data_IF_506419633678
#
_entry.id   IF_506419633678
#
_cell.length_a   1.000
_cell.length_b   1.000
_cell.length_c   1.000
_cell.angle_alpha   90.00
_cell.angle_beta   90.00
_cell.angle_gamma   90.00
#
_symmetry.space_group_name_H-M   'P 1'
#
loop_
_entity.id
_entity.type
_entity.pdbx_description
1 polymer ?
#
# COMPACT_ATOMS: atom_id res chain seq x y z
N UNK A 1 -16.95 -22.66 20.27
CA UNK A 1 -17.35 -20.79 19.77
C UNK A 1 -16.98 -20.41 19.05
N UNK A 2 -17.14 -19.83 18.17
CA UNK A 2 -16.14 -19.54 16.88
C UNK A 2 -15.73 -17.83 17.17
N UNK A 3 -14.63 -17.20 17.60
CA UNK A 3 -14.16 -16.30 17.88
C UNK A 3 -14.63 -15.30 17.01
N UNK A 4 -15.51 -13.97 17.27
CA UNK A 4 -15.82 -13.00 16.19
C UNK A 4 -14.29 -12.87 15.94
N UNK A 5 -14.31 -12.81 14.00
CA UNK A 5 -12.96 -12.11 13.43
C UNK A 5 -13.16 -11.15 13.05
N UNK A 6 -13.18 -10.20 14.10
CA UNK A 6 -13.03 -8.37 14.04
C UNK A 6 -12.78 -7.81 12.06
N UNK A 7 -14.06 -8.07 11.42
CA UNK A 7 -14.00 -7.08 10.36
C UNK A 7 -13.65 -6.12 9.79
N UNK A 8 -13.40 -5.23 11.07
CA UNK A 8 -13.14 -3.80 10.96
C UNK A 8 -11.60 -3.31 11.01
N UNK A 9 -10.82 -4.64 10.82
CA UNK A 9 -9.38 -4.42 10.54
C UNK A 9 -8.89 -4.04 8.80
N UNK A 10 -9.93 -4.13 7.80
CA UNK A 10 -9.61 -3.80 6.59
C UNK A 10 -9.92 -2.41 6.71
N UNK A 11 -8.73 -1.81 6.38
CA UNK A 11 -8.57 -0.54 5.10
C UNK A 11 -8.60 0.53 6.39
N UNK A 12 -7.75 0.85 6.90
CA UNK A 12 -7.56 2.28 8.20
C UNK A 12 -8.01 3.31 7.40
N UNK A 13 -8.90 4.19 7.52
CA UNK A 13 -9.07 6.03 6.17
C UNK A 13 -7.90 6.67 6.69
N UNK A 14 -7.61 6.28 8.11
CA UNK A 14 -6.36 7.14 8.36
C UNK A 14 -4.98 7.03 7.76
N UNK A 15 -4.76 5.88 7.35
CA UNK A 15 -3.72 6.23 6.18
C UNK A 15 -4.01 6.89 4.99
N UNK A 16 -5.35 7.19 4.36
CA UNK A 16 -5.65 8.19 3.46
C UNK A 16 -5.26 9.44 3.66
N UNK A 17 -5.03 9.87 4.54
CA UNK A 17 -4.59 11.58 5.38
C UNK A 17 -3.36 11.80 4.99
N UNK A 18 -2.33 10.90 4.40
CA UNK A 18 -0.61 10.88 4.13
C UNK A 18 -0.57 12.06 3.13
N UNK A 19 -1.61 11.48 1.93
CA UNK A 19 -1.08 12.07 0.68
C UNK A 19 -2.38 12.71 0.51
N UNK A 20 -2.23 13.81 0.08
CA UNK A 20 -4.06 14.91 -0.45
C UNK A 20 -4.36 14.32 -1.63
N UNK A 21 -3.49 14.23 -2.68
CA UNK A 21 -4.05 13.36 -3.90
C UNK A 21 -4.87 12.83 -4.03
N UNK A 22 -4.55 11.40 -3.06
CA UNK A 22 -5.32 9.88 -2.75
C UNK A 22 -7.14 10.90 -2.71
N UNK A 23 -6.81 11.36 -1.58
CA UNK A 23 -7.20 11.45 -0.74
C UNK A 23 -8.66 12.38 -1.35
N UNK A 24 -7.90 13.36 -2.53
CA UNK A 24 -9.03 13.80 -3.25
C UNK A 24 -9.41 13.12 -4.32
N UNK A 25 -8.55 12.03 -5.36
CA UNK A 25 -9.21 11.17 -6.25
C UNK A 25 -10.25 10.28 -5.50
N UNK A 26 -10.44 9.90 -4.38
CA UNK A 26 -11.25 9.02 -3.67
C UNK A 26 -12.83 9.97 -3.65
N UNK A 27 -12.45 11.49 -3.27
CA UNK A 27 -13.80 12.00 -2.99
C UNK A 27 -14.45 12.18 -4.59
N UNK A 28 -13.59 12.07 -6.08
CA UNK A 28 -13.64 12.31 -7.48
C UNK A 28 -13.93 10.88 -7.97
N UNK A 29 -14.43 9.69 -6.84
CA UNK A 29 -14.25 8.26 -7.83
C UNK A 29 -15.58 7.96 -7.70
N UNK A 30 -15.78 7.16 -9.17
CA UNK A 30 -17.09 6.48 -9.25
C UNK A 30 -17.35 5.74 -7.92
N UNK A 31 -18.91 6.01 -8.02
CA UNK A 31 -20.00 6.05 -6.66
C UNK A 31 -20.15 7.50 -6.24
N UNK A 32 -19.42 8.12 -6.40
CA UNK A 32 -19.51 9.49 -5.15
C UNK A 32 -20.67 10.12 -5.96
N UNK A 33 -20.91 11.11 -5.15
CA UNK A 33 -22.05 12.55 -6.06
C UNK A 33 -21.37 12.91 -6.98
N UNK A 34 -20.30 13.69 -6.21
CA UNK A 34 -19.01 14.61 -6.86
C UNK A 34 -18.74 14.07 -8.56
N UNK A 35 -18.27 12.75 -8.40
CA UNK A 35 -17.79 12.36 -9.73
C UNK A 35 -19.43 12.32 -10.74
N UNK A 36 -20.21 11.41 -9.97
CA UNK A 36 -21.81 12.09 -10.93
C UNK A 36 -21.55 13.36 -11.20
N UNK A 37 -21.85 14.07 -10.71
CA UNK A 37 -21.64 15.82 -11.21
C UNK A 37 -20.55 15.98 -12.33
N UNK A 38 -19.41 15.63 -12.47
CA UNK A 38 -18.51 15.60 -13.58
C UNK A 38 -18.86 15.20 -14.41
N UNK A 39 -19.24 13.45 -14.21
CA UNK A 39 -19.55 13.01 -16.01
C UNK A 39 -20.71 13.57 -16.36
N UNK A 40 -22.11 14.19 -16.04
CA UNK A 40 -22.65 15.24 -16.13
C UNK A 40 -22.58 16.28 -16.65
N UNK A 41 -21.32 17.24 -15.80
CA UNK A 41 -21.33 18.19 -16.23
C UNK A 41 -20.30 18.17 -18.14
N UNK A 42 -19.37 16.71 -18.12
CA UNK A 42 -18.77 16.55 -19.13
C UNK A 42 -19.92 16.03 -20.05
N UNK A 43 -20.72 14.72 -20.11
CA UNK A 43 -21.53 14.78 -21.09
C UNK A 43 -22.48 16.08 -21.55
N UNK A 44 -22.69 16.67 -20.80
CA UNK A 44 -23.33 18.11 -21.29
C UNK A 44 -22.48 18.72 -21.92
N UNK A 45 -21.30 18.59 -22.44
CA UNK A 45 -20.88 19.69 -23.20
C UNK A 45 -21.06 21.10 -22.46
N UNK A 46 -20.46 21.31 -21.17
CA UNK A 46 -20.18 21.91 -20.35
C UNK A 46 -18.70 22.37 -19.80
N UNK A 47 -18.26 23.05 -19.66
CA UNK A 47 -16.87 23.77 -18.97
C UNK A 47 -17.61 23.97 -17.32
N UNK A 48 -16.36 23.55 -16.83
CA UNK A 48 -16.12 23.94 -15.07
C UNK A 48 -15.47 24.48 -14.15
N UNK A 49 -15.35 25.14 -13.19
CA UNK A 49 -14.46 25.40 -12.42
C UNK A 49 -15.01 25.31 -10.86
N UNK A 50 -14.47 24.38 -10.07
CA UNK A 50 -15.01 24.02 -8.83
C UNK A 50 -13.64 23.99 -7.87
N UNK A 51 -13.94 24.73 -6.76
CA UNK A 51 -13.12 24.81 -5.34
C UNK A 51 -13.88 23.83 -4.37
N UNK A 52 -12.84 23.05 -3.72
CA UNK A 52 -13.40 21.91 -2.89
C UNK A 52 -12.38 22.39 -1.66
N UNK A 53 -12.93 23.67 -0.92
CA UNK A 53 -12.71 24.65 0.31
C UNK A 53 -13.23 25.92 0.20
N UNK A 54 -13.49 26.47 1.24
CA UNK A 54 -13.82 27.75 1.68
C UNK A 54 -12.89 28.52 2.56
N UNK A 55 -12.62 29.29 2.58
CA UNK A 55 -12.53 30.47 3.72
C UNK A 55 -11.80 31.76 3.22
N UNK A 56 -11.36 32.36 4.45
CA UNK A 56 -11.03 34.03 3.87
C UNK A 56 -9.96 34.15 2.77
N UNK A 57 -9.31 33.31 2.47
CA UNK A 57 -8.15 33.18 1.54
C UNK A 57 -9.18 32.80 0.05
N UNK A 58 -9.90 31.94 -0.01
CA UNK A 58 -10.86 31.91 -1.47
C UNK A 58 -11.80 32.58 -1.45
N UNK A 59 -12.70 33.88 -0.19
CA UNK A 59 -13.07 34.17 0.03
C UNK A 59 -12.53 35.42 -0.86
N UNK A 60 -11.36 36.10 -0.67
CA UNK A 60 -10.64 37.46 -0.74
C UNK A 60 -10.07 37.44 -2.33
N UNK A 61 -10.39 35.98 -2.63
CA UNK A 61 -10.04 35.62 -4.09
C UNK A 61 -11.45 36.00 -5.23
N UNK A 62 -12.52 35.83 -4.65
CA UNK A 62 -14.04 35.27 -5.58
C UNK A 62 -14.63 37.13 -5.59
N UNK A 63 -14.97 37.35 -6.92
CA UNK A 63 -15.25 38.72 -7.51
C UNK A 63 -16.44 37.83 -8.31
N UNK A 64 -17.70 39.15 -7.87
CA UNK A 64 -18.61 39.00 -8.23
C UNK A 64 -19.63 37.63 -7.87
N UNK A 65 -20.44 37.26 -8.79
CA UNK A 65 -20.98 35.70 -8.68
C UNK A 65 -22.11 35.60 -7.15
N UNK A 66 -22.88 34.52 -6.89
CA UNK A 66 -23.80 34.52 -6.15
C UNK A 66 -23.92 34.24 -4.50
N UNK A 67 -23.59 34.39 -3.71
CA UNK A 67 -23.37 33.42 -2.08
C UNK A 67 -24.57 32.37 -2.52
N UNK A 68 -24.39 31.82 -1.86
CA UNK A 68 -25.21 30.14 -1.96
C UNK A 68 -24.86 29.86 -0.64
N UNK A 69 -25.94 28.98 0.37
CA UNK A 69 -25.66 27.87 1.13
C UNK A 69 -26.64 27.02 1.19
N UNK A 70 -26.29 26.08 0.02
CA UNK A 70 -27.36 25.19 -0.45
C UNK A 70 -26.83 23.61 -0.25
N UNK A 71 -27.47 22.53 0.22
CA UNK A 71 -26.67 21.16 0.20
C UNK A 71 -26.71 21.08 -0.84
N UNK A 72 -25.43 20.64 -0.75
CA UNK A 72 -24.70 19.69 -2.36
C UNK A 72 -25.52 18.35 -2.89
N UNK A 73 -25.73 18.35 -4.26
CA UNK A 73 -26.26 17.39 -4.87
C UNK A 73 -25.53 17.46 -6.14
N UNK A 74 -25.73 16.40 -7.01
CA UNK A 74 -24.83 16.26 -8.17
C UNK A 74 -25.56 16.91 -9.40
N UNK A 75 -27.12 17.01 -9.12
CA UNK A 75 -28.15 18.13 -10.59
C UNK A 75 -27.59 19.21 -10.06
N UNK A 76 -27.61 19.67 -8.71
CA UNK A 76 -27.67 21.42 -8.25
C UNK A 76 -25.86 21.63 -8.56
N UNK A 77 -25.23 21.09 -8.38
CA UNK A 77 -23.70 21.51 -9.34
C UNK A 77 -23.67 20.94 -10.82
N UNK A 78 -24.19 20.46 -11.44
CA UNK A 78 -24.30 20.73 -12.64
C UNK A 78 -25.19 21.87 -13.01
N UNK A 79 -26.31 21.93 -12.60
CA UNK A 79 -26.88 23.41 -13.13
C UNK A 79 -25.93 24.29 -12.86
N UNK A 80 -25.74 24.72 -11.65
CA UNK A 80 -24.71 25.83 -11.71
C UNK A 80 -23.60 26.06 -12.15
N UNK A 81 -23.13 24.90 -13.03
CA UNK A 81 -22.18 25.27 -13.76
C UNK A 81 -22.15 25.16 -15.43
N UNK A 82 -23.54 25.09 -15.68
CA UNK A 82 -24.21 26.05 -16.78
C UNK A 82 -24.00 27.60 -16.74
N UNK A 83 -23.58 28.10 -15.52
CA UNK A 83 -23.31 29.89 -15.62
C UNK A 83 -21.72 29.80 -15.45
N UNK A 84 -21.42 30.82 -16.10
CA UNK A 84 -19.86 31.13 -16.53
C UNK A 84 -19.23 31.34 -14.77
N UNK A 85 -17.90 30.96 -14.87
CA UNK A 85 -17.12 31.33 -13.34
C UNK A 85 -16.73 30.10 -12.99
N UNK A 86 -16.82 30.18 -11.46
CA UNK A 86 -16.59 28.88 -10.85
C UNK A 86 -17.71 28.87 -9.90
N UNK A 87 -17.55 27.54 -8.95
CA UNK A 87 -18.39 26.90 -8.00
C UNK A 87 -17.41 26.55 -7.05
N UNK A 88 -18.37 27.22 -5.75
CA UNK A 88 -17.07 26.42 -4.38
C UNK A 88 -18.19 25.95 -3.75
N UNK A 89 -17.46 24.76 -3.03
CA UNK A 89 -17.74 23.86 -2.37
C UNK A 89 -16.81 23.72 -1.40
N UNK A 90 -17.89 23.31 -0.09
CA UNK A 90 -17.32 23.40 1.13
C UNK A 90 -16.16 22.44 1.18
N UNK A 91 -15.37 22.41 2.64
CA UNK A 91 -14.05 21.58 2.20
C UNK A 91 -14.41 19.51 2.41
N UNK A 92 -15.61 19.61 3.41
CA UNK A 92 -16.12 18.81 3.60
C UNK A 92 -17.33 17.95 2.31
N UNK A 93 -17.05 18.66 1.43
CA UNK A 93 -18.18 18.33 0.20
C UNK A 93 -19.85 18.28 0.46
N UNK A 94 -20.27 18.92 1.70
CA UNK A 94 -21.88 18.66 1.94
C UNK A 94 -22.73 19.79 1.37
N UNK A 95 -21.89 21.13 0.93
CA UNK A 95 -22.54 22.49 0.59
C UNK A 95 -22.03 22.82 -0.36
N UNK A 96 -22.76 23.87 -0.84
CA UNK A 96 -22.40 24.65 -2.26
C UNK A 96 -22.63 25.89 -1.65
N UNK A 97 -21.42 26.78 -1.84
CA UNK A 97 -21.05 28.43 -0.76
C UNK A 97 -21.24 29.42 -2.18
N UNK A 98 -21.01 29.41 -3.28
CA UNK A 98 -20.84 30.31 -3.79
C UNK A 98 -20.94 29.45 -5.53
N UNK A 99 -21.36 30.34 -6.46
CA UNK A 99 -21.59 30.15 -7.32
C UNK A 99 -21.17 31.13 -8.68
N UNK A 100 -21.01 31.09 -9.90
CA UNK A 100 -21.19 32.13 -10.83
C UNK A 100 -19.64 33.39 -10.20
N UNK A 101 -19.12 32.84 -9.23
CA UNK A 101 -17.83 33.66 -9.29
C UNK A 101 -16.75 33.48 -10.42
N UNK A 102 -15.78 34.68 -10.10
CA UNK A 102 -14.80 35.10 -10.93
C UNK A 102 -13.43 34.76 -9.78
N UNK A 103 -12.74 34.17 -10.28
CA UNK A 103 -11.57 33.46 -9.47
C UNK A 103 -10.13 34.32 -9.38
N UNK A 104 -9.78 35.13 -8.46
CA UNK A 104 -8.36 35.69 -8.91
C UNK A 104 -7.35 35.79 -8.34
N UNK A 105 -6.67 34.65 -8.60
CA UNK A 105 -5.75 34.27 -8.16
C UNK A 105 -4.71 35.23 -8.47
N UNK A 106 -3.42 35.16 -7.57
CA UNK A 106 -1.93 36.14 -7.93
C UNK A 106 -1.32 35.70 -9.06
N UNK A 107 -1.27 36.47 -9.89
CA UNK A 107 -0.98 36.16 -11.23
C UNK A 107 0.94 36.47 -11.69
N UNK A 108 1.67 36.16 -10.27
CA UNK A 108 3.09 36.45 -9.93
C UNK A 108 2.97 34.42 -10.38
N UNK A 109 2.21 33.67 -9.86
CA UNK A 109 2.54 32.19 -9.18
C UNK A 109 2.68 31.51 -10.62
N UNK A 110 4.14 30.90 -10.94
CA UNK A 110 4.01 30.39 -11.92
C UNK A 110 2.86 28.89 -12.34
N UNK A 111 2.31 28.75 -13.92
CA UNK A 111 1.54 28.24 -14.12
C UNK A 111 1.99 27.04 -15.43
N UNK A 112 2.12 26.20 -15.54
CA UNK A 112 2.47 25.44 -16.83
C UNK A 112 1.33 25.23 -17.94
N UNK A 113 -0.26 25.50 -17.31
CA UNK A 113 -1.56 25.38 -18.30
C UNK A 113 -1.39 26.91 -19.51
N UNK A 114 -1.94 26.34 -20.45
CA UNK A 114 -1.94 26.67 -21.63
C UNK A 114 -3.15 27.55 -21.70
N UNK A 115 -4.47 27.04 -20.84
CA UNK A 115 -5.99 27.44 -20.72
C UNK A 115 -6.15 28.73 -19.70
N UNK A 116 -7.05 29.48 -19.81
CA UNK A 116 -7.14 30.47 -18.61
C UNK A 116 -7.69 29.74 -17.43
N UNK A 117 -8.70 28.69 -17.61
CA UNK A 117 -9.60 28.18 -16.95
C UNK A 117 -8.73 27.03 -16.18
N UNK A 118 -7.29 26.67 -16.96
CA UNK A 118 -6.70 25.47 -16.57
C UNK A 118 -5.77 26.35 -15.64
N UNK A 119 -4.85 27.21 -15.90
CA UNK A 119 -4.59 28.65 -15.20
C UNK A 119 -4.87 29.22 -14.07
N UNK A 120 -5.64 29.44 -14.04
CA UNK A 120 -6.75 29.80 -12.55
C UNK A 120 -7.02 28.51 -11.78
N UNK A 121 -7.62 27.35 -12.41
CA UNK A 121 -6.96 26.28 -11.41
C UNK A 121 -6.07 26.01 -10.62
N UNK A 122 -4.95 25.88 -11.51
CA UNK A 122 -3.62 25.32 -10.90
C UNK A 122 -3.49 26.56 -10.07
N UNK A 123 -3.06 27.65 -10.39
CA UNK A 123 -2.82 29.05 -9.60
C UNK A 123 -3.75 28.77 -8.26
N UNK A 124 -4.90 28.61 -8.39
CA UNK A 124 -5.90 28.72 -6.68
C UNK A 124 -5.70 27.26 -6.00
N UNK A 125 -5.34 26.49 -6.66
CA UNK A 125 -4.95 25.23 -5.90
C UNK A 125 -3.25 25.47 -4.98
N UNK A 126 -2.86 25.96 -5.94
CA UNK A 126 -1.44 26.34 -5.53
C UNK A 126 -1.34 27.91 -3.90
N UNK A 127 -2.24 28.48 -4.31
CA UNK A 127 -2.36 29.63 -3.29
C UNK A 127 -3.43 29.57 -2.39
N UNK A 128 -4.15 28.33 -2.54
CA UNK A 128 -5.21 27.93 -1.58
C UNK A 128 -4.62 26.81 -0.33
N UNK A 129 -4.14 25.84 -1.02
CA UNK A 129 -3.82 24.62 -0.72
C UNK A 129 -4.99 23.73 -1.11
N UNK A 130 -6.24 24.13 -0.97
CA UNK A 130 -7.54 23.14 -1.18
C UNK A 130 -7.54 22.53 -2.97
N UNK A 131 -8.01 21.49 -3.30
CA UNK A 131 -8.34 21.12 -4.24
C UNK A 131 -8.94 21.30 -5.17
N UNK A 132 -9.10 21.50 -6.82
CA UNK A 132 -9.56 22.32 -7.49
C UNK A 132 -9.46 21.65 -8.63
N UNK A 133 -10.82 21.88 -9.26
CA UNK A 133 -12.02 20.91 -10.29
C UNK A 133 -11.64 21.35 -11.14
N UNK A 134 -10.84 21.30 -12.47
CA UNK A 134 -11.29 22.07 -13.92
C UNK A 134 -11.99 21.09 -14.92
N UNK A 135 -13.22 21.17 -15.41
CA UNK A 135 -14.11 20.02 -16.44
C UNK A 135 -13.27 21.21 -17.86
N UNK A 136 -12.98 20.46 -19.07
CA UNK A 136 -12.94 21.05 -20.28
C UNK A 136 -13.71 20.62 -21.37
N UNK A 137 -14.63 21.51 -21.75
CA UNK A 137 -15.33 21.09 -23.01
C UNK A 137 -14.88 20.81 -23.98
N UNK A 138 -13.68 21.62 -24.34
CA UNK A 138 -13.29 21.24 -25.78
C UNK A 138 -12.46 20.07 -25.59
N UNK A 139 -11.82 19.63 -24.53
CA UNK A 139 -10.87 18.64 -24.36
C UNK A 139 -11.41 17.02 -24.06
N UNK A 140 -12.23 17.25 -23.65
CA UNK A 140 -13.77 16.44 -23.01
C UNK A 140 -12.82 15.72 -21.46
N UNK A 141 -11.32 16.44 -20.71
CA UNK A 141 -11.31 15.92 -19.83
C UNK A 141 -10.80 16.62 -18.56
N UNK A 142 -11.65 15.90 -17.66
CA UNK A 142 -11.38 16.47 -16.09
C UNK A 142 -10.00 16.52 -15.20
N UNK A 143 -9.88 17.81 -15.05
CA UNK A 143 -8.15 18.38 -14.52
C UNK A 143 -8.63 18.64 -13.07
N UNK A 144 -7.71 17.26 -11.95
CA UNK A 144 -7.95 17.56 -10.54
C UNK A 144 -6.14 18.31 -10.06
N UNK A 145 -6.57 19.53 -9.30
CA UNK A 145 -5.46 20.40 -9.18
C UNK A 145 -4.77 20.10 -7.49
N UNK A 146 -4.07 19.57 -6.73
CA UNK A 146 -3.93 19.90 -5.86
C UNK A 146 -2.16 19.11 -4.82
N UNK A 147 -1.72 19.89 -3.97
CA UNK A 147 -0.93 19.92 -3.74
C UNK A 147 0.23 19.91 -4.95
N UNK A 148 0.18 21.53 -5.33
CA UNK A 148 0.94 21.74 -7.11
C UNK A 148 0.91 20.63 -7.59
N UNK A 149 0.35 19.13 -7.67
CA UNK A 149 0.54 18.29 -8.80
C UNK A 149 -0.84 18.55 -9.50
N UNK A 150 -0.69 18.12 -10.78
CA UNK A 150 -2.16 18.25 -11.93
C UNK A 150 -2.36 16.40 -12.01
N UNK A 151 -3.55 16.12 -11.89
CA UNK A 151 -3.91 14.90 -12.12
C UNK A 151 -5.56 14.37 -12.87
N UNK A 152 -5.08 14.06 -13.99
CA UNK A 152 -6.21 13.76 -15.09
C UNK A 152 -7.47 13.03 -14.53
N UNK A 153 -8.67 12.86 -14.59
CA UNK A 153 -9.29 11.67 -14.48
C UNK A 153 -9.72 10.85 -15.47
N UNK A 154 -9.14 9.71 -15.76
CA UNK A 154 -9.37 8.92 -16.87
C UNK A 154 -10.79 8.18 -16.74
N UNK A 155 -11.35 7.58 -17.79
CA UNK A 155 -12.48 6.66 -17.67
C UNK A 155 -12.44 5.67 -16.93
N UNK A 156 -13.35 5.36 -16.61
CA UNK A 156 -13.32 3.50 -15.47
C UNK A 156 -12.42 2.91 -16.34
N UNK A 157 -13.51 2.30 -17.73
CA UNK A 157 -12.88 1.29 -18.55
C UNK A 157 -10.84 1.39 -18.63
N UNK A 158 -10.24 2.46 -19.01
CA UNK A 158 -8.87 3.01 -18.81
C UNK A 158 -8.19 2.26 -17.90
N UNK A 159 -8.97 2.99 -16.41
CA UNK A 159 -8.35 2.46 -15.17
C UNK A 159 -8.39 0.92 -15.09
N UNK A 160 -9.34 0.69 -15.71
CA UNK A 160 -9.60 -1.16 -15.21
C UNK A 160 -9.16 -1.69 -16.34
N UNK A 161 -8.86 -1.53 -17.47
CA UNK A 161 -7.66 -2.07 -18.35
C UNK A 161 -6.14 -2.07 -18.07
N UNK A 162 -5.84 -0.90 -17.28
CA UNK A 162 -4.57 -0.72 -16.74
C UNK A 162 -4.19 -1.70 -15.17
N UNK A 163 -5.18 -1.74 -14.69
CA UNK A 163 -5.19 -2.38 -13.22
C UNK A 163 -5.50 -4.37 -13.43
N UNK A 164 -5.88 -4.21 -14.43
CA UNK A 164 -6.35 -5.91 -14.59
C UNK A 164 -4.70 -6.20 -15.12
N UNK A 165 -4.24 -5.65 -16.05
CA UNK A 165 -2.87 -5.91 -16.32
C UNK A 165 -1.68 -5.90 -15.62
N UNK A 166 -1.72 -4.55 -14.47
CA UNK A 166 -0.98 -4.91 -13.37
C UNK A 166 -1.46 -6.39 -12.21
N UNK A 167 -2.82 -6.84 -12.54
CA UNK A 167 -3.23 -7.84 -11.62
C UNK A 167 -2.77 -8.87 -12.13
N UNK A 168 -3.10 -9.29 -13.28
CA UNK A 168 -2.37 -10.66 -13.65
C UNK A 168 -0.64 -10.40 -13.70
N UNK A 169 0.11 -9.46 -13.74
CA UNK A 169 1.16 -9.41 -13.05
C UNK A 169 1.65 -9.46 -12.00
N UNK A 170 1.11 -9.27 -10.73
CA UNK A 170 0.73 -9.51 -9.07
C UNK A 170 0.68 -10.88 -9.37
N UNK A 171 0.18 -12.01 -10.17
CA UNK A 171 -0.18 -13.33 -9.91
C UNK A 171 1.06 -14.21 -10.72
N UNK A 172 1.64 -13.51 -11.60
CA UNK A 172 3.36 -13.96 -12.11
C UNK A 172 3.97 -14.06 -10.84
N UNK A 173 4.06 -12.70 -10.33
CA UNK A 173 4.80 -12.57 -9.16
C UNK A 173 4.32 -12.84 -7.70
N UNK A 174 3.65 -13.52 -7.39
CA UNK A 174 3.07 -14.44 -6.51
C UNK A 174 3.04 -15.90 -6.83
N UNK A 175 3.45 -16.27 -7.91
CA UNK A 175 3.53 -17.39 -8.32
C UNK A 175 5.13 -17.96 -8.28
N UNK A 176 5.52 -16.74 -8.34
CA UNK A 176 7.19 -17.06 -8.59
C UNK A 176 7.49 -16.83 -7.01
N UNK A 177 7.07 -15.94 -6.27
CA UNK A 177 7.70 -15.37 -4.06
C UNK A 177 7.09 -17.34 -4.15
N UNK A 178 6.09 -17.75 -4.10
CA UNK A 178 5.49 -19.23 -3.57
C UNK A 178 6.63 -20.73 -4.06
N UNK A 179 7.10 -20.22 -5.27
CA UNK A 179 8.44 -21.15 -5.58
C UNK A 179 9.56 -20.97 -4.79
N UNK A 180 10.34 -19.06 -5.07
CA UNK A 180 11.17 -19.41 -3.82
C UNK A 180 11.28 -19.63 -2.34
N UNK A 181 9.70 -19.11 -1.83
CA UNK A 181 9.39 -19.62 -0.79
C UNK A 181 9.83 -20.89 -0.32
N UNK A 182 9.01 -21.74 -1.13
CA UNK A 182 9.18 -23.23 -1.43
C UNK A 182 10.61 -23.83 -1.10
N UNK A 183 11.27 -23.55 -2.38
CA UNK A 183 12.64 -23.84 -2.08
C UNK A 183 13.47 -23.40 -0.84
N UNK A 184 13.19 -22.05 -0.25
CA UNK A 184 13.84 -21.58 0.81
C UNK A 184 13.57 -22.39 1.94
N UNK A 185 12.18 -22.70 2.24
CA UNK A 185 11.75 -24.03 3.11
C UNK A 185 12.58 -24.96 3.38
N UNK A 186 12.78 -25.70 2.12
CA UNK A 186 13.39 -26.79 1.88
C UNK A 186 14.74 -26.76 2.37
N UNK A 187 15.38 -25.49 1.97
CA UNK A 187 17.10 -25.41 1.99
C UNK A 187 17.34 -24.89 4.27
N UNK A 188 15.74 -24.66 4.15
CA UNK A 188 15.90 -24.43 5.82
C UNK A 188 16.15 -25.32 6.70
N UNK A 189 15.25 -27.07 6.39
CA UNK A 189 15.15 -27.87 6.76
C UNK A 189 16.53 -28.87 6.56
N UNK A 190 16.99 -28.72 5.50
CA UNK A 190 18.48 -29.51 4.90
C UNK A 190 19.59 -28.14 5.70
N UNK A 191 19.53 -27.24 6.33
CA UNK A 191 20.61 -26.21 7.19
C UNK A 191 21.98 -26.21 6.33
N UNK A 192 20.88 -25.78 4.79
CA UNK A 192 21.85 -25.86 3.54
C UNK A 192 21.54 -23.97 3.15
N UNK A 193 21.20 -23.48 3.66
CA UNK A 193 20.43 -21.65 3.59
C UNK A 193 21.79 -20.97 3.73
N UNK A 194 21.79 -20.26 2.35
CA UNK A 194 22.30 -18.74 2.51
C UNK A 194 21.92 -17.38 2.15
N UNK A 195 22.80 -16.54 2.53
CA UNK A 195 21.95 -15.09 2.67
C UNK A 195 21.03 -14.79 1.50
N UNK A 196 21.53 -15.33 0.18
CA UNK A 196 21.46 -14.98 -1.54
C UNK A 196 19.95 -15.30 -1.34
N UNK A 197 19.58 -17.27 -0.33
CA UNK A 197 18.44 -17.43 -0.76
C UNK A 197 17.48 -16.96 0.27
N UNK A 198 17.89 -16.43 1.21
CA UNK A 198 16.51 -15.62 2.18
C UNK A 198 16.24 -14.01 1.69
N UNK A 199 17.14 -13.56 1.10
CA UNK A 199 17.38 -12.29 0.38
C UNK A 199 16.50 -12.27 -1.00
N UNK A 200 16.72 -13.54 -1.84
CA UNK A 200 15.80 -13.63 -3.16
C UNK A 200 14.16 -13.66 -2.23
N UNK A 201 13.96 -14.15 -1.52
CA UNK A 201 12.45 -13.99 -0.55
C UNK A 201 12.05 -12.89 -0.76
N UNK A 202 12.82 -12.56 0.33
CA UNK A 202 12.57 -10.76 0.51
C UNK A 202 12.54 -9.97 -0.48
N UNK A 203 13.69 -10.05 -1.26
CA UNK A 203 12.90 -8.98 -2.90
C UNK A 203 12.02 -9.14 -3.63
N UNK A 204 11.22 -10.67 -3.73
CA UNK A 204 10.25 -11.05 -4.10
C UNK A 204 9.10 -10.93 -3.47
N UNK A 205 8.76 -11.01 -2.41
CA UNK A 205 8.03 -9.92 -1.22
C UNK A 205 7.45 -8.64 -1.54
N UNK A 206 9.21 -7.83 -1.57
CA UNK A 206 9.00 -6.61 -1.65
C UNK A 206 8.56 -6.21 -3.51
N UNK A 207 8.73 -6.43 -4.14
CA UNK A 207 8.00 -6.34 -5.81
C UNK A 207 6.41 -6.76 -5.28
N UNK A 208 6.48 -7.84 -4.95
CA UNK A 208 4.60 -8.01 -4.95
C UNK A 208 3.94 -7.28 -3.73
N UNK A 209 4.71 -6.54 -2.63
CA UNK A 209 4.06 -5.40 -2.11
C UNK A 209 4.15 -4.46 -2.82
N UNK A 210 4.92 -3.68 -3.72
CA UNK A 210 4.98 -2.39 -4.67
C UNK A 210 3.82 -2.54 -5.65
N UNK A 211 3.88 -3.87 -6.66
CA UNK A 211 2.88 -3.98 -7.30
C UNK A 211 1.05 -3.86 -6.77
N UNK A 212 1.21 -4.58 -5.99
CA UNK A 212 -0.15 -4.36 -4.75
C UNK A 212 0.02 -3.04 -4.44
N UNK A 213 0.60 -2.11 -3.68
CA UNK A 213 0.75 -0.69 -3.58
C UNK A 213 0.18 0.35 -4.82
N UNK A 214 0.52 0.13 -6.10
CA UNK A 214 -0.26 0.42 -7.58
C UNK A 214 -1.16 0.14 -7.97
N UNK A 215 -1.81 -1.19 -7.61
CA UNK A 215 -3.18 -1.75 -7.81
C UNK A 215 -3.94 -1.05 -6.71
N UNK A 216 -3.57 -0.81 -5.07
CA UNK A 216 -4.38 -0.06 -4.68
C UNK A 216 -4.69 1.23 -5.17
N UNK A 217 -3.85 2.00 -5.68
CA UNK A 217 -3.91 3.89 -6.28
C UNK A 217 -5.39 3.38 -7.30
N UNK A 218 -4.91 2.66 -8.53
CA UNK A 218 -6.23 2.01 -9.37
C UNK A 218 -7.62 2.16 -8.43
N UNK A 219 -7.79 0.98 -7.93
CA UNK A 219 -8.95 0.66 -7.03
C UNK A 219 -9.28 1.82 -6.18
N UNK A 220 -8.87 2.92 -5.36
CA UNK A 220 -8.73 4.50 -4.91
C UNK A 220 -9.73 5.43 -6.24
N UNK A 221 -8.92 5.23 -7.30
CA UNK A 221 -9.74 6.10 -8.71
C UNK A 221 -10.60 5.51 -9.05
N UNK A 222 -10.92 4.37 -9.21
CA UNK A 222 -12.32 3.20 -9.46
C UNK A 222 -13.57 2.88 -8.64
N UNK A 223 -12.89 3.50 -7.20
CA UNK A 223 -14.24 3.80 -6.50
C UNK A 223 -15.01 2.20 -6.13
N UNK A 224 -16.45 2.98 -6.94
CA UNK A 224 -17.21 1.20 -6.61
C UNK A 224 -17.38 0.62 -7.63
N UNK A 225 -16.45 1.06 -8.87
CA UNK A 225 -16.61 0.01 -10.23
C UNK A 225 -15.18 -0.49 -9.86
N UNK A 226 -14.52 -0.59 -8.53
CA UNK A 226 -13.16 -1.25 -8.17
C UNK A 226 -13.36 -2.28 -7.45
N UNK A 227 -14.59 -2.33 -6.93
CA UNK A 227 -14.89 -3.39 -6.42
C UNK A 227 -14.65 -5.22 -6.06
N UNK A 228 -14.87 -5.66 -7.34
CA UNK A 228 -14.07 -6.85 -8.05
C UNK A 228 -12.42 -6.53 -7.69
N UNK A 229 -12.11 -5.88 -8.16
CA UNK A 229 -10.63 -5.37 -8.37
C UNK A 229 -10.09 -6.24 -7.01
N UNK A 230 -10.78 -4.85 -5.94
CA UNK A 230 -10.18 -5.07 -4.56
C UNK A 230 -10.37 -6.37 -3.73
N UNK A 231 -11.54 -7.28 -4.28
CA UNK A 231 -11.31 -8.63 -3.51
C UNK A 231 -10.59 -10.04 -4.40
N UNK A 232 -9.88 -9.29 -5.36
CA UNK A 232 -8.80 -10.11 -6.31
C UNK A 232 -7.49 -9.86 -4.94
N UNK A 233 -7.45 -8.41 -5.35
CA UNK A 233 -6.27 -8.32 -4.85
C UNK A 233 -5.63 -8.54 -3.32
N UNK A 234 -6.94 -8.31 -2.28
CA UNK A 234 -7.47 -9.06 -0.96
C UNK A 234 -6.58 -10.22 -0.94
N UNK A 235 -7.14 -11.19 -2.16
CA UNK A 235 -6.90 -12.51 -1.65
C UNK A 235 -5.26 -13.17 -2.28
N UNK A 236 -5.00 -12.06 -3.33
CA UNK A 236 -3.83 -12.49 -3.52
C UNK A 236 -2.30 -12.23 -2.48
N UNK A 237 -2.92 -10.85 -2.24
CA UNK A 237 -1.89 -10.51 -0.75
C UNK A 237 -2.25 -11.14 0.75
N UNK A 238 -3.58 -12.08 0.52
CA UNK A 238 -3.47 -12.60 1.92
C UNK A 238 -2.06 -13.44 2.53
N UNK A 239 -1.47 -13.19 3.72
CA UNK A 239 -0.27 -13.57 4.34
C UNK A 239 1.25 -13.17 3.78
N UNK A 240 1.03 -12.18 2.57
CA UNK A 240 1.88 -11.94 2.28
C UNK A 240 3.02 -10.23 3.05
N UNK A 241 2.18 -10.16 3.53
CA UNK A 241 2.73 -9.01 4.63
C UNK A 241 3.19 -9.64 5.96
N UNK A 242 2.64 -11.08 6.75
CA UNK A 242 2.78 -11.83 7.84
C UNK A 242 4.35 -12.21 7.12
N UNK A 243 4.11 -12.79 5.99
CA UNK A 243 5.73 -13.73 5.82
C UNK A 243 6.36 -12.52 5.39
N UNK A 244 6.87 -11.29 5.37
CA UNK A 244 7.54 -10.47 4.92
C UNK A 244 7.83 -10.35 6.36
N UNK A 245 6.82 -10.09 7.23
CA UNK A 245 7.87 -9.91 8.40
C UNK A 245 8.40 -11.29 9.09
N UNK A 246 8.11 -12.10 9.25
CA UNK A 246 8.54 -13.52 9.37
C UNK A 246 10.01 -14.09 8.26
N UNK A 247 9.88 -13.86 7.11
CA UNK A 247 11.60 -13.68 7.05
C UNK A 247 12.54 -12.98 7.51
N UNK A 248 11.88 -11.69 7.36
CA UNK A 248 12.95 -10.72 8.01
C UNK A 248 13.22 -10.82 9.27
N UNK A 249 12.43 -11.37 9.94
CA UNK A 249 12.66 -11.95 11.65
C UNK A 249 13.96 -13.17 11.55
N UNK A 250 13.72 -14.01 11.15
CA UNK A 250 14.55 -15.23 10.68
C UNK A 250 15.73 -14.77 10.21
N UNK A 251 16.22 -13.98 9.85
CA UNK A 251 17.49 -13.85 8.47
C UNK A 251 17.71 -12.74 8.97
N UNK A 252 17.51 -11.62 9.95
CA UNK A 252 18.25 -10.12 10.53
C UNK A 252 19.62 -10.72 11.14
N UNK A 253 20.33 -9.85 11.10
CA UNK A 253 22.26 -10.26 11.61
C UNK A 253 21.70 -9.64 13.16
N UNK A 254 21.92 -11.13 13.91
CA UNK A 254 21.79 -10.97 15.55
C UNK A 254 23.47 -10.52 15.98
N UNK A 255 24.28 -10.58 15.20
CA UNK A 255 25.92 -10.69 15.95
C UNK A 255 26.14 -8.73 15.96
N UNK A 256 27.40 -8.45 16.59
CA UNK A 256 27.71 -7.42 16.22
C UNK A 256 28.49 -7.22 14.91
N UNK A 257 27.53 -6.65 14.30
CA UNK A 257 28.34 -6.40 12.64
C UNK A 257 29.85 -5.73 12.81
N UNK A 258 31.16 -6.17 11.39
CA UNK A 258 31.91 -5.49 11.41
C UNK A 258 32.03 -3.52 11.45
N UNK A 259 32.75 -3.02 12.39
CA UNK A 259 32.81 -2.09 12.87
C UNK A 259 31.89 -1.48 13.99
N UNK A 260 31.37 -2.25 14.82
CA UNK A 260 30.78 -2.20 16.32
C UNK A 260 29.32 -1.54 16.10
N UNK A 261 29.18 -1.86 14.97
CA UNK A 261 26.95 -1.28 14.95
C UNK A 261 26.37 -2.60 15.90
N UNK A 262 24.87 -1.73 16.32
CA UNK A 262 24.52 -2.46 16.97
C UNK A 262 23.36 -3.46 15.73
N UNK A 263 22.93 -4.49 15.91
CA UNK A 263 22.07 -5.21 15.06
C UNK A 263 20.54 -4.09 14.74
N UNK A 264 20.51 -4.51 13.81
CA UNK A 264 19.09 -3.55 12.77
C UNK A 264 17.89 -4.62 13.77
N UNK A 265 17.16 -3.67 13.55
CA UNK A 265 15.46 -3.51 14.16
C UNK A 265 14.69 -4.36 13.06
N UNK A 266 13.89 -5.18 13.76
CA UNK A 266 12.86 -5.69 12.45
C UNK A 266 11.88 -4.79 11.57
N UNK A 267 11.77 -3.10 12.61
CA UNK A 267 10.75 -2.23 12.03
C UNK A 267 12.16 -1.20 10.80
N UNK A 268 12.74 -0.91 11.77
CA UNK A 268 14.53 -0.48 10.95
C UNK A 268 14.68 -1.27 9.37
N UNK A 269 14.67 -2.10 9.69
CA UNK A 269 14.91 -3.35 8.02
C UNK A 269 13.54 -2.97 6.89
N UNK A 270 12.23 -3.02 7.91
CA UNK A 270 11.01 -2.81 6.56
C UNK A 270 11.33 -1.12 6.24
N UNK A 271 11.34 -0.23 6.77
CA UNK A 271 11.47 0.97 6.80
C UNK A 271 12.86 0.78 5.81
N UNK A 272 13.84 0.38 5.80
CA UNK A 272 15.01 0.82 4.56
C UNK A 272 14.33 0.07 3.50
N UNK A 273 13.63 -1.31 3.31
CA UNK A 273 13.29 -2.02 2.08
C UNK A 273 12.22 -1.06 1.53
N UNK A 274 11.46 -0.45 2.58
CA UNK A 274 10.33 0.66 1.83
C UNK A 274 11.04 1.46 1.16
N UNK A 275 12.24 2.30 1.56
CA UNK A 275 12.93 3.41 0.97
C UNK A 275 13.94 3.03 -0.43
N UNK A 276 13.38 1.66 -0.43
CA UNK A 276 14.45 1.23 -1.68
C UNK A 276 13.94 1.69 -3.07
N UNK A 277 14.95 1.97 -4.36
CA UNK A 277 14.06 2.21 -5.57
C UNK A 277 14.20 0.80 -6.09
N UNK A 278 13.46 1.28 -7.50
CA UNK A 278 12.80 0.20 -8.12
C UNK A 278 14.45 -0.73 -8.92
N UNK A 279 15.48 0.07 -9.17
CA UNK A 279 16.57 -0.18 -9.84
C UNK A 279 17.66 -1.17 -8.14
N UNK A 280 17.97 -0.41 -7.40
CA UNK A 280 18.33 -1.01 -6.16
C UNK A 280 17.96 -2.25 -5.90
N UNK A 281 16.09 -2.13 -5.47
CA UNK A 281 15.39 -3.30 -5.32
C UNK A 281 15.83 -4.72 -6.63
N UNK A 282 16.51 -4.28 -7.46
CA UNK A 282 16.73 -5.53 -8.17
C UNK A 282 18.26 -6.23 -8.11
N UNK A 283 18.83 -4.91 -6.97
CA UNK A 283 20.40 -5.56 -6.69
C UNK A 283 20.34 -6.43 -5.36
N UNK A 284 20.25 -7.43 -5.23
CA UNK A 284 20.31 -8.25 -3.66
C UNK A 284 21.61 -7.64 -2.71
N UNK A 285 22.75 -6.98 -3.46
CA UNK A 285 23.53 -6.23 -2.69
C UNK A 285 23.10 -5.45 -2.10
N UNK A 286 22.17 -4.66 -2.57
CA UNK A 286 21.57 -3.08 -2.27
C UNK A 286 20.21 -3.90 -1.11
N UNK A 287 19.55 -4.95 -1.34
CA UNK A 287 18.62 -5.55 -0.35
C UNK A 287 19.49 -5.96 1.13
N UNK A 288 20.49 -7.06 1.01
CA UNK A 288 21.59 -7.31 1.80
C UNK A 288 21.40 -6.09 2.45
N UNK A 289 21.89 -4.56 2.44
CA UNK A 289 22.51 -3.51 3.00
C UNK A 289 21.16 -3.25 3.70
N UNK A 290 19.75 -3.00 3.15
CA UNK A 290 18.69 -2.99 3.84
C UNK A 290 18.62 -4.03 4.92
N UNK A 291 18.54 -5.07 4.71
CA UNK A 291 18.61 -6.39 6.03
C UNK A 291 19.73 -5.70 7.42
N UNK A 292 20.51 -5.07 6.44
CA UNK A 292 21.51 -4.60 7.73
C UNK A 292 22.67 -5.75 7.69
N UNK A 293 22.95 -6.43 6.70
CA UNK A 293 24.20 -6.73 6.22
C UNK A 293 25.15 -6.08 5.45
N UNK A 294 26.27 -6.72 5.53
CA UNK A 294 27.56 -5.75 5.10
C UNK A 294 27.52 -5.85 3.04
N UNK A 295 27.93 -4.64 2.48
CA UNK A 295 27.31 -4.73 1.21
C UNK A 295 28.53 -5.31 0.44
N UNK A 296 28.48 -6.70 0.44
CA UNK A 296 29.56 -7.04 -0.44
C UNK A 296 29.07 -8.42 -1.36
N UNK A 297 29.80 -8.44 -1.96
CA UNK A 297 28.81 -9.99 -2.88
C UNK A 297 29.41 -11.15 -2.11
N UNK A 298 30.30 -11.02 -1.29
CA UNK A 298 31.16 -12.16 -0.43
C UNK A 298 30.07 -12.65 0.43
N UNK A 299 29.31 -11.54 0.83
CA UNK A 299 27.99 -11.56 1.89
C UNK A 299 27.09 -12.55 1.70
N UNK A 300 26.58 -12.67 0.17
CA UNK A 300 25.68 -13.36 -0.35
C UNK A 300 25.54 -15.18 -0.53
N UNK A 301 26.68 -15.12 -0.09
CA UNK A 301 27.56 -16.58 -0.26
C UNK A 301 27.61 -17.50 1.34
N UNK A 302 27.50 -16.55 2.54
CA UNK A 302 27.59 -17.20 3.68
C UNK A 302 26.50 -17.71 3.96
N UNK A 303 26.85 -18.82 4.75
CA UNK A 303 25.70 -19.43 5.58
C UNK A 303 25.01 -19.11 6.76
N UNK A 304 23.73 -18.98 6.53
CA UNK A 304 23.36 -18.16 7.75
C UNK A 304 21.91 -19.21 8.07
N UNK A 305 21.62 -19.33 9.51
CA UNK A 305 20.31 -20.50 9.87
C UNK A 305 19.27 -19.65 10.47
N UNK A 306 18.35 -20.33 10.04
CA UNK A 306 16.72 -19.08 10.38
C UNK A 306 16.87 -19.36 12.03
N UNK A 307 16.14 -17.91 12.46
CA UNK A 307 15.47 -18.67 13.66
C UNK A 307 14.19 -19.33 13.64
N UNK A 308 13.73 -19.68 12.95
CA UNK A 308 12.43 -20.63 13.33
C UNK A 308 11.50 -19.83 13.04
N UNK A 309 10.75 -18.60 13.07
CA UNK A 309 9.54 -17.67 13.49
C UNK A 309 8.96 -18.21 12.16
N UNK A 310 8.95 -18.50 10.73
CA UNK A 310 8.26 -18.34 9.56
C UNK A 310 7.43 -19.99 10.21
N UNK A 311 8.45 -21.08 10.52
CA UNK A 311 8.13 -22.71 10.34
C UNK A 311 6.72 -22.71 11.57
N UNK A 312 7.08 -22.19 12.55
CA UNK A 312 6.55 -21.73 13.62
C UNK A 312 5.20 -21.35 13.33
N UNK A 313 5.12 -20.29 13.08
CA UNK A 313 3.80 -19.73 12.36
C UNK A 313 2.94 -20.37 11.73
N UNK A 314 3.42 -20.93 11.13
CA UNK A 314 2.57 -22.38 10.61
C UNK A 314 2.12 -23.35 11.54
N UNK A 315 2.14 -23.71 12.41
CA UNK A 315 1.91 -24.22 13.95
C UNK A 315 0.17 -23.80 14.23
N UNK A 316 -0.62 -24.99 14.09
CA UNK A 316 -1.93 -23.88 14.15
C UNK A 316 -1.94 -24.05 15.70
N UNK A 317 -2.74 -22.57 16.08
CA UNK A 317 -2.88 -22.34 17.19
C UNK A 317 -1.95 -21.97 18.33
N UNK A 318 -0.34 -21.30 17.70
CA UNK A 318 0.16 -21.46 18.22
C UNK A 318 0.31 -19.20 18.58
N UNK A 319 0.54 -19.12 19.75
CA UNK A 319 -0.05 -17.39 20.35
C UNK A 319 2.08 -17.03 19.83
N UNK A 320 1.85 -16.18 19.27
CA UNK A 320 2.90 -15.31 19.23
C UNK A 320 4.02 -15.01 20.25
N UNK A 321 3.31 -14.74 21.61
CA UNK A 321 4.54 -14.49 22.58
C UNK A 321 4.58 -15.75 22.84
N UNK A 322 4.44 -17.08 22.56
CA UNK A 322 4.89 -18.40 22.95
C UNK A 322 6.17 -18.55 21.88
N UNK A 323 5.85 -18.04 20.45
CA UNK A 323 6.74 -18.46 19.27
C UNK A 323 7.88 -17.31 19.66
N UNK A 324 7.72 -15.88 20.72
CA UNK A 324 8.83 -15.65 20.36
C UNK A 324 9.75 -15.70 22.04
N UNK A 325 9.07 -16.51 22.78
CA UNK A 325 9.99 -17.43 23.62
C UNK A 325 10.44 -18.34 23.41
N UNK A 326 10.08 -19.43 22.33
CA UNK A 326 10.68 -20.97 21.42
C UNK A 326 11.90 -20.11 20.97
N UNK A 327 11.34 -19.37 20.12
CA UNK A 327 12.57 -18.99 19.32
C UNK A 327 13.83 -18.52 20.30
N UNK A 328 13.47 -17.74 21.40
CA UNK A 328 14.45 -16.68 22.48
C UNK A 328 15.23 -17.88 23.31
N UNK A 329 14.88 -19.18 23.37
CA UNK A 329 15.13 -20.36 24.12
C UNK A 329 15.82 -21.20 23.03
N UNK A 330 15.57 -21.12 22.10
CA UNK A 330 16.41 -22.61 20.96
C UNK A 330 17.50 -21.78 20.50
N UNK A 331 17.33 -20.24 19.66
CA UNK A 331 18.15 -19.63 18.92
C UNK A 331 18.37 -19.89 17.49
N UNK A 332 17.79 -21.14 17.15
CA UNK A 332 17.66 -21.92 15.49
C UNK A 332 16.96 -22.78 15.36
N UNK A 333 16.71 -22.62 14.17
CA UNK A 333 15.63 -23.71 13.99
C UNK A 333 16.43 -24.86 13.93
N UNK A 334 17.74 -25.46 13.03
CA UNK A 334 17.75 -26.48 13.91
C UNK A 334 17.71 -27.02 15.48
N UNK A 335 18.03 -26.43 16.31
CA UNK A 335 17.39 -26.67 17.50
C UNK A 335 16.48 -26.95 17.71
N UNK A 336 15.56 -26.02 17.44
CA UNK A 336 13.85 -26.53 17.80
C UNK A 336 13.50 -27.70 16.83
N UNK A 337 14.02 -27.96 15.76
CA UNK A 337 13.49 -29.53 15.03
C UNK A 337 14.29 -30.44 15.46
N UNK A 338 15.65 -30.16 16.43
CA UNK A 338 15.90 -31.75 17.39
C UNK A 338 15.70 -32.25 18.57
N UNK A 339 14.78 -30.28 19.34
CA UNK A 339 14.21 -30.59 20.78
C UNK A 339 13.33 -31.81 20.47
N UNK A 340 13.46 -32.29 22.65
CA UNK A 340 11.93 -33.53 22.73
C UNK A 340 11.31 -32.56 23.29
N UNK A 341 10.45 -33.17 23.38
CA UNK A 341 8.52 -33.09 24.07
C UNK A 341 8.85 -32.28 25.31
N UNK A 342 10.22 -32.71 26.31
CA UNK A 342 10.09 -32.39 27.00
C UNK A 342 10.63 -31.51 27.32
N UNK A 343 11.90 -31.12 25.93
CA UNK A 343 12.73 -29.75 26.07
C UNK A 343 11.77 -28.72 25.71
N UNK A 344 10.45 -28.65 24.86
CA UNK A 344 9.47 -27.79 24.41
C UNK A 344 8.93 -27.26 25.61
N UNK A 345 8.68 -28.52 26.95
CA UNK A 345 8.40 -28.37 27.88
C UNK A 345 8.68 -27.41 29.16
N UNK A 346 10.37 -26.86 29.18
CA UNK A 346 11.35 -26.34 29.84
C UNK A 346 10.31 -24.86 29.68
N UNK A 347 10.00 -24.27 28.19
CA UNK A 347 10.33 -22.49 27.60
C UNK A 347 8.81 -22.21 28.47
N UNK A 348 8.96 -21.75 29.17
CA UNK A 348 7.92 -21.01 30.00
C UNK A 348 6.31 -20.54 29.15
N UNK A 349 5.39 -21.20 29.68
CA UNK A 349 4.04 -20.87 28.98
C UNK A 349 4.07 -22.30 27.83
N UNK A 350 4.64 -22.77 27.79
CA UNK A 350 4.86 -24.54 26.79
C UNK A 350 4.06 -25.88 27.83
N UNK A 351 2.60 -25.91 27.82
CA UNK A 351 2.17 -26.82 28.40
C UNK A 351 2.27 -28.22 27.67
N UNK A 352 2.14 -29.62 27.85
CA UNK A 352 2.03 -30.52 27.57
C UNK A 352 1.48 -30.98 25.81
N UNK A 353 0.23 -30.29 25.98
CA UNK A 353 -0.65 -30.36 24.64
C UNK A 353 0.04 -29.75 23.97
N UNK A 354 1.10 -28.54 23.94
CA UNK A 354 1.23 -27.27 23.29
C UNK A 354 2.78 -27.72 22.83
N UNK A 355 3.02 -28.23 23.46
CA UNK A 355 4.76 -28.97 23.25
C UNK A 355 4.61 -29.87 21.99
N UNK A 356 3.56 -30.72 22.31
CA UNK A 356 3.60 -32.07 21.72
C UNK A 356 2.81 -31.58 20.03
N UNK A 357 1.92 -30.86 20.14
CA UNK A 357 1.29 -30.11 18.77
C UNK A 357 2.52 -29.45 17.89
N UNK A 358 3.28 -28.49 18.53
CA UNK A 358 4.84 -27.52 18.10
C UNK A 358 5.19 -28.91 17.68
N UNK A 359 5.65 -30.11 18.48
CA UNK A 359 6.84 -30.95 17.99
C UNK A 359 6.08 -31.66 16.45
N UNK A 360 4.43 -32.12 16.49
CA UNK A 360 3.99 -32.91 15.18
C UNK A 360 3.93 -31.70 14.45
N UNK A 361 3.86 -30.42 14.63
CA UNK A 361 3.84 -29.44 13.63
C UNK A 361 4.85 -29.58 13.06
N UNK A 362 6.04 -29.52 13.51
CA UNK A 362 7.00 -29.25 13.50
C UNK A 362 7.90 -30.31 11.99
N UNK A 363 7.66 -31.96 12.92
CA UNK A 363 7.15 -32.86 12.12
C UNK A 363 6.97 -33.11 11.03
N UNK A 364 5.63 -32.44 10.66
CA UNK A 364 4.49 -32.69 9.72
C UNK A 364 5.57 -31.71 8.76
N UNK A 365 5.95 -30.49 9.19
CA UNK A 365 6.29 -29.76 7.91
C UNK A 365 7.86 -30.33 7.25
N UNK A 366 8.80 -30.81 7.93
CA UNK A 366 10.04 -31.40 7.74
C UNK A 366 9.73 -32.10 6.24
N UNK A 367 9.04 -33.57 6.83
CA UNK A 367 8.36 -34.45 6.43
C UNK A 367 7.67 -33.85 5.19
N UNK A 368 6.44 -32.73 4.70
CA UNK A 368 6.11 -32.39 3.32
C UNK A 368 7.33 -31.43 2.64
N UNK A 369 8.50 -30.75 3.49
CA UNK A 369 9.16 -29.85 2.41
C UNK A 369 10.30 -30.59 1.81
N UNK A 370 10.71 -32.30 2.16
CA UNK A 370 11.31 -33.58 2.02
C UNK A 370 10.28 -33.76 0.44
N UNK A 371 8.99 -33.93 0.81
CA UNK A 371 8.50 -34.64 -0.42
C UNK A 371 7.93 -34.13 -1.70
N UNK A 372 8.04 -32.18 -1.46
CA UNK A 372 7.79 -31.17 -3.09
C UNK A 372 8.78 -31.72 -3.42
N UNK A 373 10.15 -32.20 -3.03
CA UNK A 373 11.26 -32.33 -3.98
C UNK A 373 11.04 -33.32 -5.26
N UNK A 374 10.29 -34.08 -4.70
CA UNK A 374 10.04 -35.68 -5.63
C UNK A 374 9.14 -35.60 -6.44
N UNK A 375 7.87 -34.06 -6.77
CA UNK A 375 6.86 -34.26 -7.42
C UNK A 375 7.35 -32.76 -8.28
#
# INVERSE_FOLDING_TARGET
MPVPIDRDTVWNPAVLSADPLRATLARVAPGTPLRDSLERILRGKTGALIVLGYDKVVESMCTGGFPLDVEFTATRLRELCKMDGAVIITADGHRIVRAAVQLMPDASIPSAESGTRHRTAERVAKQTGYPVISVSQSMNIIGVYVAGQRHVLDDSGQILSRANQALATLERYKLRLDEVSGTLSALEIEDLVTVRDALAVVQRLEMVRRISDEIAGYVIELGTDGRLLSLQLDELMAGVDSDRTLVIRDYLPTGRLAGGRRPRSVDEALVELDLLTANELIDLVSVAKAMGYPSTTETLDATVSPLGFRLLARVPRLPGAIVDRLVGHFGSLQRLLGATVEDLQAVEGVGDARARGVREGLSRLAETSILERYV
#
